data_IF_465986553010
#
_entry.id   IF_465986553010
#
_cell.length_a   1.000
_cell.length_b   1.000
_cell.length_c   1.000
_cell.angle_alpha   90.00
_cell.angle_beta   90.00
_cell.angle_gamma   90.00
#
_symmetry.space_group_name_H-M   'P 1'
#
loop_
_entity.id
_entity.type
_entity.pdbx_description
1 polymer ?
#
# COMPACT_ATOMS: atom_id res chain seq x y z
N UNK A 1 75.52 20.60 6.18
CA UNK A 1 74.55 20.53 4.60
C UNK A 1 73.88 19.65 4.84
N UNK A 2 73.14 19.82 4.39
CA UNK A 2 71.40 18.75 4.45
C UNK A 2 71.77 18.01 3.57
N UNK A 3 71.42 16.69 3.55
CA UNK A 3 70.67 15.87 2.37
C UNK A 3 69.93 15.39 2.73
N UNK A 4 68.50 15.35 1.68
CA UNK A 4 66.92 15.04 2.50
C UNK A 4 66.79 13.45 2.18
N UNK A 5 66.21 12.97 2.81
CA UNK A 5 65.11 11.93 3.20
C UNK A 5 64.02 11.88 2.08
N UNK A 6 63.90 10.65 1.37
CA UNK A 6 63.30 10.52 0.16
C UNK A 6 62.21 9.56 0.96
N UNK A 7 60.75 10.28 0.82
CA UNK A 7 60.33 9.69 1.25
C UNK A 7 59.15 9.62 -0.05
N UNK A 8 58.80 8.63 -0.58
CA UNK A 8 57.39 8.08 -1.26
C UNK A 8 56.19 7.84 -0.80
N UNK A 9 55.38 8.63 -0.97
CA UNK A 9 54.41 8.27 0.02
C UNK A 9 53.04 7.58 -1.15
N UNK A 10 52.92 6.24 -0.85
CA UNK A 10 52.42 5.14 -1.53
C UNK A 10 50.80 5.74 -1.07
N UNK A 11 49.84 6.57 -1.85
CA UNK A 11 48.25 6.55 -1.41
C UNK A 11 47.60 5.57 -2.20
N UNK A 12 47.81 4.40 -1.53
CA UNK A 12 46.67 3.56 -1.37
C UNK A 12 45.07 4.11 -1.25
N UNK A 13 44.19 4.35 -2.65
CA UNK A 13 43.04 4.55 -2.69
C UNK A 13 42.48 3.05 -2.39
N UNK A 14 42.13 2.68 -1.31
CA UNK A 14 40.61 1.69 -0.93
C UNK A 14 39.46 2.27 -1.40
N UNK A 15 39.13 1.99 -2.90
CA UNK A 15 38.15 1.78 -3.29
C UNK A 15 37.21 1.09 -2.59
N UNK A 16 36.08 1.51 -1.60
CA UNK A 16 35.20 0.91 -1.02
C UNK A 16 33.98 0.65 -1.96
N UNK A 17 34.14 -0.98 -2.48
CA UNK A 17 32.85 -1.50 -3.47
C UNK A 17 31.46 -1.28 -2.83
N UNK A 18 31.24 -0.12 -2.49
CA UNK A 18 29.75 0.27 -1.99
C UNK A 18 28.80 -1.35 -2.39
N UNK A 19 28.71 -2.38 -1.70
CA UNK A 19 28.24 -3.52 -1.78
C UNK A 19 26.35 -3.34 -2.22
N UNK A 20 25.65 -3.15 -2.88
CA UNK A 20 24.58 -2.42 -2.87
C UNK A 20 23.91 -3.34 -1.93
N UNK A 21 23.13 -2.66 -0.71
CA UNK A 21 22.07 -3.64 -0.07
C UNK A 21 21.56 -4.77 -0.76
N UNK A 22 21.46 -5.98 -0.14
CA UNK A 22 20.54 -6.85 -0.55
C UNK A 22 19.09 -6.57 -0.58
N UNK A 23 18.11 -6.50 -1.49
CA UNK A 23 17.07 -6.27 -1.49
C UNK A 23 15.90 -6.88 -0.57
N UNK A 24 16.53 -8.01 0.37
CA UNK A 24 15.68 -9.07 1.04
C UNK A 24 16.08 -8.14 2.58
N UNK A 25 17.79 -7.35 2.81
CA UNK A 25 17.70 -6.38 3.54
C UNK A 25 17.00 -5.64 4.00
N UNK A 26 16.61 -4.23 3.04
CA UNK A 26 15.38 -3.49 2.93
C UNK A 26 14.11 -3.96 3.07
N UNK A 27 13.59 -4.91 2.24
CA UNK A 27 12.40 -5.97 2.84
C UNK A 27 12.52 -6.19 4.59
N UNK A 28 13.40 -6.95 4.87
CA UNK A 28 13.38 -7.22 6.31
C UNK A 28 13.09 -5.90 7.22
N UNK A 29 13.86 -4.71 7.06
CA UNK A 29 13.70 -3.43 7.43
C UNK A 29 12.49 -3.12 7.69
N UNK A 30 11.40 -2.81 6.26
CA UNK A 30 10.00 -2.58 5.87
C UNK A 30 9.13 -3.27 6.97
N UNK A 31 9.86 -4.73 7.37
CA UNK A 31 8.82 -5.48 7.50
C UNK A 31 8.99 -5.32 9.48
N UNK A 32 10.35 -4.85 9.53
CA UNK A 32 10.39 -4.18 11.04
C UNK A 32 9.49 -2.64 11.31
N UNK A 33 9.36 -2.24 10.94
CA UNK A 33 8.72 -0.62 10.95
C UNK A 33 9.65 0.14 10.47
N UNK A 34 11.18 -0.50 9.64
CA UNK A 34 11.73 0.78 9.17
C UNK A 34 12.35 1.29 7.98
N UNK A 35 10.64 1.86 7.61
CA UNK A 35 10.62 2.14 6.21
C UNK A 35 11.67 3.36 5.68
N UNK A 36 12.47 4.41 6.74
CA UNK A 36 12.94 5.15 6.76
C UNK A 36 14.38 4.31 5.51
N UNK A 37 14.94 3.39 6.84
CA UNK A 37 16.00 2.08 6.25
C UNK A 37 15.86 1.81 5.34
N UNK A 38 14.64 1.35 4.75
CA UNK A 38 14.32 0.84 3.81
C UNK A 38 14.84 1.91 2.18
N UNK A 39 14.49 2.91 2.43
CA UNK A 39 14.01 4.13 1.55
C UNK A 39 16.06 4.67 1.24
N UNK A 40 16.34 4.76 2.29
CA UNK A 40 17.93 5.03 2.18
C UNK A 40 18.87 3.68 1.88
N UNK A 41 18.29 2.37 1.96
CA UNK A 41 19.20 1.25 1.30
C UNK A 41 19.11 1.10 -0.24
N UNK A 42 18.00 1.47 -1.16
CA UNK A 42 17.29 1.70 -1.94
C UNK A 42 17.56 2.84 -2.56
N UNK A 43 17.86 3.60 -2.41
CA UNK A 43 17.99 4.84 -2.74
C UNK A 43 19.48 5.08 -4.23
N UNK A 44 18.89 5.47 -5.34
CA UNK A 44 19.58 5.30 -6.85
C UNK A 44 19.33 3.95 -7.58
N UNK A 45 18.47 2.82 -6.75
CA UNK A 45 18.22 1.85 -7.41
C UNK A 45 17.15 2.00 -8.37
N UNK A 46 17.46 1.28 -9.78
CA UNK A 46 16.53 1.89 -10.59
C UNK A 46 15.55 0.70 -10.94
N UNK A 47 15.54 -0.87 -10.53
CA UNK A 47 15.06 -1.67 -11.17
C UNK A 47 13.73 -1.90 -10.12
N UNK A 48 12.83 -2.59 -11.30
CA UNK A 48 11.39 -2.93 -10.64
C UNK A 48 11.05 -2.86 -9.13
N UNK A 49 11.97 -4.45 -9.24
CA UNK A 49 11.56 -4.74 -7.69
C UNK A 49 12.59 -3.93 -6.27
N UNK A 50 13.48 -2.97 -6.24
CA UNK A 50 13.82 -2.32 -5.75
C UNK A 50 12.94 -0.64 -5.67
N UNK A 51 12.43 -1.06 -6.96
CA UNK A 51 11.29 0.35 -6.76
C UNK A 51 10.06 0.77 -6.45
N UNK A 52 9.35 -0.81 -6.72
CA UNK A 52 7.73 -1.62 -6.12
C UNK A 52 8.20 -1.64 -4.32
N UNK A 53 9.54 -1.55 -3.59
CA UNK A 53 9.53 -2.10 -2.35
C UNK A 53 9.76 -0.34 -1.92
N UNK A 54 10.47 0.46 -2.54
CA UNK A 54 10.40 2.10 -2.19
C UNK A 54 9.03 2.60 -2.36
N UNK A 55 8.24 1.96 -3.31
CA UNK A 55 6.96 2.86 -3.22
C UNK A 55 6.87 2.73 -1.88
N UNK A 56 6.79 1.22 -1.70
CA UNK A 56 5.94 0.63 -0.24
C UNK A 56 6.32 1.15 1.27
N UNK A 57 8.11 1.57 0.63
CA UNK A 57 8.29 2.02 1.76
C UNK A 57 7.68 3.41 2.25
N UNK A 58 7.85 4.49 0.89
CA UNK A 58 7.03 6.11 1.27
C UNK A 58 6.07 5.71 2.08
N UNK A 59 4.76 4.73 1.77
CA UNK A 59 3.78 4.87 2.39
C UNK A 59 3.51 4.23 3.70
N UNK A 60 4.55 3.65 4.27
CA UNK A 60 4.90 3.52 5.36
C UNK A 60 5.81 4.09 6.10
N UNK A 61 6.69 5.09 5.61
CA UNK A 61 6.85 6.25 5.57
C UNK A 61 5.49 6.75 6.51
N UNK A 62 4.81 6.99 5.59
CA UNK A 62 3.31 7.81 5.50
C UNK A 62 2.76 7.96 7.04
N UNK A 63 3.09 6.73 7.29
CA UNK A 63 1.71 6.45 8.63
C UNK A 63 2.88 6.77 9.88
N UNK A 64 4.12 7.57 9.94
CA UNK A 64 4.98 7.70 11.30
C UNK A 64 5.24 8.95 10.90
N UNK A 65 4.12 9.95 9.89
CA UNK A 65 4.83 11.36 10.27
C UNK A 65 3.62 11.78 10.66
N UNK A 66 3.09 12.96 11.24
CA UNK A 66 2.17 14.00 11.68
C UNK A 66 1.55 14.82 10.77
N UNK A 67 2.63 15.65 9.94
CA UNK A 67 2.35 16.59 8.91
C UNK A 67 1.45 16.44 7.59
N UNK A 68 0.36 16.97 7.45
CA UNK A 68 -0.28 16.46 6.05
C UNK A 68 0.79 16.86 5.10
N UNK A 69 1.36 17.57 5.17
CA UNK A 69 2.59 18.02 4.11
C UNK A 69 3.50 17.05 3.51
N UNK A 70 4.25 16.81 4.62
CA UNK A 70 4.75 15.58 4.73
C UNK A 70 4.11 14.04 4.27
N UNK A 71 3.11 13.98 4.79
CA UNK A 71 2.31 13.13 4.25
C UNK A 71 1.85 13.01 2.50
N UNK A 72 1.80 14.24 2.10
CA UNK A 72 1.91 14.08 0.54
C UNK A 72 2.83 14.33 0.05
N UNK A 73 3.99 14.96 0.23
CA UNK A 73 5.05 14.54 -0.50
C UNK A 73 5.63 13.16 -0.40
N UNK A 74 5.22 12.56 0.97
CA UNK A 74 5.47 10.61 0.72
C UNK A 74 4.65 9.91 -0.56
N UNK A 75 3.51 10.13 -0.72
CA UNK A 75 2.44 10.19 -1.30
C UNK A 75 2.76 10.46 -2.61
N UNK A 76 3.14 11.52 -3.41
CA UNK A 76 4.14 11.74 -4.39
C UNK A 76 5.16 11.19 -4.71
N UNK A 77 6.05 10.82 -3.72
CA UNK A 77 7.16 9.73 -3.69
C UNK A 77 7.04 8.37 -3.94
N UNK A 78 5.88 8.10 -3.51
CA UNK A 78 5.48 6.60 -3.65
C UNK A 78 5.07 6.17 -5.43
N UNK A 79 4.31 7.12 -5.88
CA UNK A 79 4.02 7.25 -7.00
C UNK A 79 5.15 7.47 -7.96
N UNK A 80 5.82 8.63 -7.70
CA UNK A 80 7.11 8.64 -8.93
C UNK A 80 7.93 7.01 -8.96
N UNK A 81 8.20 6.75 -7.58
CA UNK A 81 8.66 5.29 -7.65
C UNK A 81 7.55 4.17 -8.32
N UNK A 82 6.20 3.83 -8.14
CA UNK A 82 5.89 2.88 -9.05
C UNK A 82 5.69 3.13 -10.18
N UNK A 83 5.91 4.58 -10.97
CA UNK A 83 5.47 5.03 -12.04
C UNK A 83 6.59 4.60 -12.96
N UNK A 84 7.82 4.97 -12.13
CA UNK A 84 9.27 4.02 -12.69
C UNK A 84 9.63 3.05 -12.50
N UNK A 85 8.79 1.70 -12.05
CA UNK A 85 9.21 0.49 -11.36
C UNK A 85 7.98 -0.18 -12.62
N UNK A 86 7.12 0.68 -13.16
CA UNK A 86 6.14 -0.16 -14.50
C UNK A 86 7.19 0.58 -15.81
N UNK A 87 8.07 1.38 -15.68
CA UNK A 87 8.72 1.95 -16.95
C UNK A 87 9.93 0.86 -16.45
N UNK A 88 10.74 0.29 -15.77
CA UNK A 88 10.98 -0.65 -15.53
C UNK A 88 11.00 -2.10 -15.92
N UNK A 89 9.99 -2.35 -15.72
CA UNK A 89 9.27 -3.63 -15.98
C UNK A 89 7.76 -3.28 -16.21
N UNK A 90 7.28 -3.44 -17.22
CA UNK A 90 5.66 -3.26 -17.62
C UNK A 90 4.79 -4.40 -17.17
N UNK A 91 5.17 -5.50 -16.93
CA UNK A 91 4.71 -6.85 -16.47
C UNK A 91 4.47 -7.02 -15.21
N UNK A 92 5.51 -6.46 -14.54
CA UNK A 92 5.10 -6.25 -12.72
C UNK A 92 4.00 -5.81 -12.49
N UNK A 93 3.16 -6.97 -11.85
CA UNK A 93 1.81 -6.73 -11.29
C UNK A 93 1.97 -6.18 -10.42
N UNK A 94 2.95 -6.36 -9.03
CA UNK A 94 2.96 -5.37 -8.06
C UNK A 94 3.21 -3.56 -8.40
N UNK A 95 3.67 -3.35 -9.64
CA UNK A 95 3.99 -1.93 -9.20
C UNK A 95 2.91 -1.13 -10.16
N UNK A 96 1.38 -1.86 -10.62
CA UNK A 96 0.63 -1.73 -10.83
C UNK A 96 -0.02 -1.38 -9.69
N UNK A 97 0.17 -2.25 -8.31
CA UNK A 97 -0.92 -2.30 -7.14
C UNK A 97 -0.36 -0.69 -6.44
N UNK A 98 1.38 -0.88 -6.42
CA UNK A 98 1.80 0.15 -6.05
C UNK A 98 1.54 1.67 -6.52
N UNK A 99 1.28 1.79 -7.57
CA UNK A 99 0.51 2.94 -8.26
C UNK A 99 -0.51 3.25 -8.09
N UNK A 100 -1.95 2.36 -8.23
CA UNK A 100 -2.94 2.23 -7.39
C UNK A 100 -3.19 2.93 -6.11
N UNK A 101 -2.40 2.09 -5.42
CA UNK A 101 -2.46 2.20 -3.31
C UNK A 101 -1.86 3.96 -3.47
N UNK A 102 -0.69 4.61 -4.55
CA UNK A 102 -0.05 6.06 -4.29
C UNK A 102 -0.97 6.78 -4.91
N UNK A 103 -1.95 6.47 -5.77
CA UNK A 103 -2.80 7.45 -6.68
C UNK A 103 -4.13 7.41 -5.21
N UNK A 104 -4.38 6.30 -4.43
CA UNK A 104 -5.76 6.10 -3.92
C UNK A 104 -5.57 7.18 -2.62
N UNK A 105 -4.17 7.12 -2.16
CA UNK A 105 -4.01 8.15 -0.87
C UNK A 105 -3.68 9.16 -1.10
N UNK A 106 -4.18 9.69 -2.16
CA UNK A 106 -3.63 11.48 -2.83
C UNK A 106 -4.97 12.05 -3.06
N UNK A 107 -5.84 10.80 -3.01
CA UNK A 107 -7.58 11.54 -3.53
C UNK A 107 -8.08 11.74 -2.10
N UNK A 108 -7.82 11.81 -0.90
CA UNK A 108 -8.20 12.29 0.64
C UNK A 108 -8.63 13.76 0.52
N UNK A 109 -9.22 14.26 0.55
CA UNK A 109 -9.65 15.35 0.75
C UNK A 109 -9.55 16.76 -1.03
N UNK A 110 -9.25 15.45 -2.08
CA UNK A 110 -9.90 15.71 -3.35
C UNK A 110 -11.75 15.63 -3.83
N UNK A 111 -11.38 16.94 -4.02
CA UNK A 111 -12.79 17.27 -5.20
C UNK A 111 -13.24 16.21 -6.00
N UNK A 112 -14.97 15.91 -6.35
CA UNK A 112 -15.25 14.68 -7.27
C UNK A 112 -15.03 14.64 -8.22
N UNK A 113 -14.77 15.71 -9.07
CA UNK A 113 -14.27 15.49 -10.15
C UNK A 113 -12.84 14.45 -9.95
N UNK A 114 -11.77 15.20 -9.33
CA UNK A 114 -10.45 14.22 -9.89
C UNK A 114 -10.90 13.34 -8.77
N UNK A 115 -11.54 12.84 -8.15
CA UNK A 115 -11.86 11.61 -7.38
C UNK A 115 -12.73 10.63 -8.45
N UNK A 116 -13.21 10.53 -9.32
CA UNK A 116 -14.09 9.77 -10.41
C UNK A 116 -13.31 9.84 -11.61
N UNK A 117 -12.10 10.63 -12.23
CA UNK A 117 -11.29 10.52 -13.05
C UNK A 117 -9.98 9.45 -12.83
N UNK A 118 -9.28 9.72 -11.33
CA UNK A 118 -8.55 8.93 -10.94
C UNK A 118 -9.01 8.11 -10.13
N UNK A 119 -10.40 7.59 -9.76
CA UNK A 119 -10.70 6.27 -9.70
C UNK A 119 -10.70 5.29 -10.38
N UNK A 120 -11.10 5.88 -11.67
CA UNK A 120 -11.01 4.67 -13.13
C UNK A 120 -9.61 4.20 -13.06
N UNK A 121 -8.96 5.12 -12.89
CA UNK A 121 -7.69 4.82 -13.45
C UNK A 121 -6.95 3.79 -12.16
N UNK A 122 -7.32 4.39 -11.20
CA UNK A 122 -6.84 3.28 -9.95
C UNK A 122 -7.99 1.61 -9.87
N UNK A 123 -8.66 1.58 -10.48
CA UNK A 123 -9.29 0.36 -11.08
C UNK A 123 -8.84 -0.15 -11.99
N UNK A 124 -8.46 0.30 -13.01
CA UNK A 124 -7.81 -0.20 -14.10
C UNK A 124 -6.29 -0.51 -14.29
N UNK A 125 -5.39 0.11 -12.86
CA UNK A 125 -4.30 -0.41 -12.57
C UNK A 125 -4.71 -1.57 -11.80
N UNK A 126 -5.34 -1.86 -10.72
CA UNK A 126 -5.43 -3.49 -9.95
C UNK A 126 -6.09 -4.25 -11.46
N UNK A 127 -7.11 -3.94 -12.23
CA UNK A 127 -7.43 -5.25 -13.15
C UNK A 127 -6.24 -5.40 -13.74
N UNK A 128 -5.33 -4.77 -14.10
CA UNK A 128 -3.82 -4.57 -14.71
C UNK A 128 -3.01 -5.76 -13.90
N UNK A 129 -2.91 -5.29 -12.85
CA UNK A 129 -2.40 -5.94 -12.25
C UNK A 129 -2.59 -7.54 -12.02
N UNK A 130 -4.07 -8.02 -12.08
CA UNK A 130 -4.72 -9.45 -11.98
C UNK A 130 -4.49 -10.02 -12.94
N UNK A 131 -4.45 -8.81 -14.60
CA UNK A 131 -4.17 -9.50 -15.59
C UNK A 131 -3.26 -10.18 -15.77
N UNK A 132 -2.29 -9.33 -14.90
CA UNK A 132 -0.39 -10.14 -14.73
C UNK A 132 -0.37 -11.34 -14.10
N UNK A 133 -1.13 -11.11 -12.31
CA UNK A 133 -0.76 -11.75 -11.83
C UNK A 133 -2.50 -11.81 -11.01
N UNK A 134 -3.10 -13.15 -11.54
CA UNK A 134 -4.57 -13.34 -10.25
C UNK A 134 -4.35 -13.60 -9.64
N UNK A 135 -3.04 -14.17 -8.94
CA UNK A 135 -2.85 -14.35 -7.34
C UNK A 135 -2.33 -12.98 -6.35
N UNK A 136 -2.72 -11.73 -7.30
CA UNK A 136 -1.99 -10.73 -6.28
C UNK A 136 -3.09 -10.26 -5.22
N UNK A 137 -2.78 -10.73 -4.18
CA UNK A 137 -4.06 -10.42 -3.17
C UNK A 137 -4.41 -9.12 -2.79
N UNK A 138 -3.14 -8.16 -3.06
CA UNK A 138 -3.98 -6.61 -2.96
C UNK A 138 -4.21 -6.08 -3.74
N UNK A 139 -4.23 -6.78 -5.15
CA UNK A 139 -5.32 -5.88 -6.15
C UNK A 139 -6.42 -6.31 -5.97
N UNK A 140 -6.56 -7.48 -5.48
CA UNK A 140 -7.96 -8.26 -5.27
C UNK A 140 -8.66 -7.36 -4.30
N UNK A 141 -7.93 -6.77 -3.02
CA UNK A 141 -8.13 -6.04 -1.70
C UNK A 141 -8.62 -4.54 -2.26
N UNK A 142 -7.44 -4.22 -2.96
CA UNK A 142 -7.78 -2.62 -3.49
C UNK A 142 -9.13 -2.69 -4.99
N UNK A 143 -9.34 -3.62 -5.69
CA UNK A 143 -10.41 -3.46 -6.04
C UNK A 143 -11.60 -3.79 -5.21
N UNK A 144 -11.67 -4.84 -4.09
CA UNK A 144 -12.95 -4.19 -3.18
C UNK A 144 -12.97 -3.28 -2.97
N UNK A 145 -12.23 -2.77 -2.19
CA UNK A 145 -12.08 -1.17 -1.52
C UNK A 145 -12.76 -0.14 -2.39
N UNK A 146 -11.90 -0.20 -3.91
CA UNK A 146 -13.14 0.39 -5.16
C UNK A 146 -14.31 0.87 -5.50
N UNK A 147 -14.63 -0.45 -5.06
CA UNK A 147 -16.05 -1.07 -5.07
C UNK A 147 -16.91 0.13 -4.17
N UNK A 148 -16.18 -0.31 -3.36
CA UNK A 148 -17.25 0.18 -1.96
C UNK A 148 -16.98 1.84 -1.56
N UNK A 149 -16.09 2.35 -2.24
CA UNK A 149 -15.94 3.95 -2.20
C UNK A 149 -16.39 4.22 -3.50
N UNK A 150 -17.21 3.64 -4.27
CA UNK A 150 -18.47 3.79 -5.52
C UNK A 150 -19.47 3.89 -5.24
N UNK A 151 -19.79 2.30 -4.56
CA UNK A 151 -20.94 2.57 -4.08
C UNK A 151 -21.33 4.16 -3.05
N UNK A 152 -20.48 4.35 -2.25
CA UNK A 152 -20.87 4.93 -1.19
C UNK A 152 -20.74 6.51 -1.95
N UNK A 153 -20.14 6.72 -3.40
CA UNK A 153 -20.60 8.22 -3.82
C UNK A 153 -21.95 8.28 -4.79
N UNK A 154 -23.15 7.06 -4.68
CA UNK A 154 -24.48 7.13 -5.22
C UNK A 154 -24.88 6.76 -6.49
N UNK A 155 -25.83 6.36 -6.42
CA UNK A 155 -26.32 5.57 -7.70
C UNK A 155 -25.76 5.96 -9.34
N UNK A 156 -25.30 7.11 -9.49
CA UNK A 156 -25.20 8.33 -10.50
C UNK A 156 -23.78 7.14 -10.63
N UNK A 157 -22.65 6.86 -9.61
CA UNK A 157 -21.50 6.54 -10.23
C UNK A 157 -21.34 5.14 -10.11
N UNK A 158 -22.39 4.26 -9.14
CA UNK A 158 -22.74 2.89 -9.40
C UNK A 158 -23.02 2.68 -11.20
N UNK A 159 -24.18 3.64 -11.67
CA UNK A 159 -24.71 3.14 -13.08
C UNK A 159 -23.48 3.30 -14.12
N UNK A 160 -22.73 4.39 -13.66
CA UNK A 160 -21.63 5.10 -14.89
C UNK A 160 -20.14 4.11 -14.85
N UNK A 161 -20.48 3.16 -13.64
CA UNK A 161 -18.92 2.85 -13.62
C UNK A 161 -19.12 1.02 -13.21
N UNK A 162 -20.18 0.85 -13.26
CA UNK A 162 -20.44 -0.74 -12.78
C UNK A 162 -20.50 -1.28 -11.59
N UNK A 163 -19.88 -0.45 -10.92
CA UNK A 163 -19.42 -0.90 -9.37
C UNK A 163 -20.64 -1.49 -8.64
N UNK A 164 -20.59 -2.71 -8.13
CA UNK A 164 -21.25 -3.78 -7.27
C UNK A 164 -21.05 -4.24 -5.58
N UNK A 165 -21.72 -4.37 -5.00
CA UNK A 165 -21.59 -4.75 -3.55
C UNK A 165 -21.06 -6.41 -3.63
N UNK A 166 -21.86 -7.11 -4.63
CA UNK A 166 -21.39 -8.68 -5.12
C UNK A 166 -19.31 -8.23 -5.42
N UNK A 167 -19.21 -7.86 -6.30
CA UNK A 167 -17.96 -7.58 -6.81
C UNK A 167 -17.02 -7.08 -5.45
N UNK A 168 -17.67 -5.83 -5.06
CA UNK A 168 -16.74 -5.71 -3.55
C UNK A 168 -16.61 -7.09 -2.90
N UNK A 169 -17.60 -7.30 -2.26
CA UNK A 169 -17.27 -9.23 -1.63
C UNK A 169 -17.02 -10.04 -2.03
N UNK A 170 -16.74 -10.31 -3.21
CA UNK A 170 -16.06 -11.49 -3.82
C UNK A 170 -14.64 -10.87 -4.18
N UNK A 171 -14.13 -9.89 -4.46
CA UNK A 171 -12.76 -8.98 -4.76
C UNK A 171 -12.14 -9.61 -2.97
N UNK A 172 -12.40 -8.82 -2.20
CA UNK A 172 -12.12 -8.76 -0.57
C UNK A 172 -12.22 -10.29 -0.25
N UNK A 173 -12.87 -11.41 -0.12
CA UNK A 173 -12.82 -12.59 -0.18
C UNK A 173 -12.03 -13.44 -0.70
N UNK A 174 -11.61 -13.13 -1.90
CA UNK A 174 -10.01 -13.68 -2.61
C UNK A 174 -9.25 -13.26 -1.95
N UNK A 175 -8.68 -11.90 -1.93
CA UNK A 175 -7.70 -11.46 -1.31
C UNK A 175 -7.27 -12.50 0.07
N UNK A 176 -8.55 -12.44 0.98
CA UNK A 176 -8.29 -12.85 2.38
C UNK A 176 -8.14 -14.60 2.10
N UNK A 177 -8.35 -15.39 1.09
CA UNK A 177 -8.19 -16.66 0.86
C UNK A 177 -6.59 -16.80 0.29
N UNK A 178 -6.27 -15.80 -0.34
CA UNK A 178 -4.91 -15.71 -1.16
C UNK A 178 -4.02 -15.33 0.03
N UNK A 179 -3.96 -14.51 0.78
CA UNK A 179 -3.04 -14.08 2.05
C UNK A 179 -4.21 -14.36 4.03
N UNK A 180 -4.55 -15.64 3.96
CA UNK A 180 -5.09 -15.96 5.06
C UNK A 180 -4.52 -15.22 6.41
N UNK A 181 -3.12 -15.17 6.36
CA UNK A 181 -2.90 -14.32 7.31
C UNK A 181 -2.41 -12.85 7.49
N UNK A 182 -3.07 -12.25 6.15
CA UNK A 182 -2.89 -11.06 6.18
C UNK A 182 -3.74 -10.09 6.85
N UNK A 183 -3.84 -9.81 8.26
CA UNK A 183 -4.70 -8.72 9.00
C UNK A 183 -5.37 -7.51 8.36
N UNK A 184 -4.56 -6.96 7.36
CA UNK A 184 -5.15 -5.82 6.85
C UNK A 184 -6.24 -6.40 5.77
N UNK A 185 -6.27 -7.14 4.95
CA UNK A 185 -7.23 -7.58 4.40
C UNK A 185 -8.57 -8.05 4.69
N UNK A 186 -8.54 -8.32 6.47
CA UNK A 186 -9.66 -8.22 6.53
C UNK A 186 -10.94 -7.06 7.24
N UNK A 187 -9.52 -6.16 7.93
CA UNK A 187 -9.42 -4.68 8.39
C UNK A 187 -10.00 -4.00 6.75
N UNK A 188 -9.47 -4.05 5.82
CA UNK A 188 -10.13 -3.46 4.78
C UNK A 188 -11.78 -3.77 4.53
N UNK A 189 -12.04 -5.19 4.61
CA UNK A 189 -13.36 -5.24 4.42
C UNK A 189 -14.28 -4.85 5.43
N UNK A 190 -13.86 -5.08 6.25
CA UNK A 190 -14.95 -4.44 7.36
C UNK A 190 -14.96 -2.94 7.24
N UNK A 191 -14.14 -2.27 7.28
CA UNK A 191 -14.02 -0.77 6.63
C UNK A 191 -14.74 -0.48 5.73
N UNK A 192 -14.97 -1.32 4.14
CA UNK A 192 -16.02 -1.16 2.93
C UNK A 192 -17.18 -1.58 3.60
N UNK A 193 -17.58 -2.56 4.57
CA UNK A 193 -19.00 -2.64 5.20
C UNK A 193 -19.43 -1.67 5.92
N UNK A 194 -18.45 -0.94 6.43
CA UNK A 194 -18.86 0.08 7.42
C UNK A 194 -18.89 1.71 6.57
N UNK A 195 -18.48 1.46 5.30
CA UNK A 195 -18.87 2.60 4.61
C UNK A 195 -20.01 2.38 4.28
N UNK A 196 -20.41 1.50 3.62
CA UNK A 196 -22.04 0.70 3.20
C UNK A 196 -22.62 1.34 4.44
N UNK A 197 -22.86 0.77 5.36
CA UNK A 197 -23.56 1.09 6.78
C UNK A 197 -23.73 2.55 6.90
N UNK A 198 -22.97 3.52 6.57
CA UNK A 198 -22.83 5.28 6.50
C UNK A 198 -23.91 5.42 5.83
N UNK A 199 -23.95 4.73 4.46
CA UNK A 199 -25.20 5.50 3.50
C UNK A 199 -26.03 4.58 3.06
N UNK A 200 -26.70 3.38 3.90
CA UNK A 200 -27.43 2.64 3.88
C UNK A 200 -27.79 1.93 5.70
N UNK A 201 -28.57 3.02 6.05
CA UNK A 201 -29.62 2.73 7.65
C UNK A 201 -30.35 1.76 7.66
N UNK A 202 -30.89 1.49 6.52
CA UNK A 202 -31.77 0.17 6.61
C UNK A 202 -30.78 -1.07 6.76
N UNK A 203 -29.42 -1.70 6.52
CA UNK A 203 -29.03 -2.49 6.33
C UNK A 203 -27.59 -2.10 7.37
N UNK A 204 -27.25 -1.16 8.02
CA UNK A 204 -26.66 -0.77 8.61
C UNK A 204 -26.16 -1.92 10.07
N UNK A 205 -27.06 -2.03 10.59
CA UNK A 205 -27.28 -3.14 11.73
C UNK A 205 -26.39 -4.36 11.38
N UNK A 206 -27.01 -4.76 10.48
CA UNK A 206 -26.39 -6.14 9.80
C UNK A 206 -24.83 -6.08 9.06
N UNK A 207 -24.62 -4.86 8.63
CA UNK A 207 -23.28 -4.61 8.07
C UNK A 207 -22.35 -4.12 9.06
N UNK A 208 -22.58 -3.88 10.35
CA UNK A 208 -21.62 -3.59 11.11
C UNK A 208 -21.59 -4.84 11.88
N UNK A 209 -22.36 -5.26 11.69
CA UNK A 209 -22.62 -6.96 12.70
C UNK A 209 -21.47 -8.02 11.45
N UNK A 210 -21.49 -7.71 10.57
CA UNK A 210 -20.64 -8.57 9.67
C UNK A 210 -19.14 -8.07 9.46
N UNK A 211 -18.78 -6.63 9.91
CA UNK A 211 -17.51 -5.73 9.82
C UNK A 211 -16.97 -6.62 11.10
N UNK A 212 -17.54 -6.40 12.54
CA UNK A 212 -17.41 -6.88 13.54
C UNK A 212 -16.60 -8.23 13.85
N UNK A 213 -17.84 -9.11 13.12
CA UNK A 213 -16.85 -10.00 13.00
C UNK A 213 -15.51 -10.67 12.16
N UNK A 214 -15.48 -9.72 10.79
CA UNK A 214 -14.34 -9.98 10.52
C UNK A 214 -13.30 -8.92 11.30
N UNK A 215 -13.53 -8.05 12.12
CA UNK A 215 -12.56 -7.35 13.00
C UNK A 215 -12.18 -8.23 13.50
N UNK A 216 -13.11 -9.19 14.29
CA UNK A 216 -12.45 -10.29 15.34
C UNK A 216 -11.68 -11.10 15.05
N UNK A 217 -11.92 -11.53 13.68
CA UNK A 217 -11.18 -12.43 12.77
C UNK A 217 -9.62 -11.98 12.40
N UNK A 218 -10.19 -10.68 12.41
CA UNK A 218 -8.39 -10.01 12.64
C UNK A 218 -7.50 -9.75 13.41
N UNK A 219 -8.61 -9.77 14.81
CA UNK A 219 -7.41 -9.70 16.04
C UNK A 219 -6.99 -11.12 16.51
N UNK A 220 -7.67 -12.51 16.15
CA UNK A 220 -7.45 -13.50 16.53
C UNK A 220 -5.80 -13.90 15.33
N UNK A 221 -5.70 -13.23 14.39
CA UNK A 221 -4.39 -13.66 13.57
C UNK A 221 -3.21 -13.29 14.90
N UNK A 222 -2.15 -13.88 14.41
CA UNK A 222 -0.44 -13.67 15.32
C UNK A 222 0.37 -12.98 13.95
N UNK A 223 0.79 -11.62 14.48
CA UNK A 223 0.70 -11.00 13.59
C UNK A 223 2.87 -10.84 13.55
N UNK A 224 3.34 -10.93 12.90
CA UNK A 224 4.13 -11.39 12.15
C UNK A 224 5.22 -10.16 11.95
N UNK A 225 4.87 -9.20 11.39
CA UNK A 225 5.12 -7.81 11.00
C UNK A 225 5.11 -6.80 11.59
N UNK A 226 5.86 -5.80 11.76
CA UNK A 226 5.47 -4.30 12.46
C UNK A 226 4.26 -4.00 11.91
N UNK A 227 3.80 -3.57 10.78
CA UNK A 227 2.57 -3.25 9.88
C UNK A 227 1.44 -4.55 10.45
N UNK A 228 1.46 -5.73 10.56
CA UNK A 228 0.21 -6.36 10.59
C UNK A 228 -0.29 -6.22 12.76
N UNK A 229 1.08 -5.86 13.43
CA UNK A 229 0.86 -5.49 14.73
C UNK A 229 -0.28 -3.56 14.60
N UNK A 230 0.39 -3.25 13.81
CA UNK A 230 -0.30 -1.42 13.42
C UNK A 230 -1.88 -1.98 13.23
N UNK A 231 -1.41 -2.93 11.98
CA UNK A 231 -3.06 -2.86 11.70
C UNK A 231 -3.62 -3.57 12.48
N UNK A 232 -3.75 -4.50 13.31
CA UNK A 232 -4.25 -4.86 14.51
C UNK A 232 -5.05 -3.85 15.76
N UNK A 233 -3.99 -2.17 15.92
CA UNK A 233 -4.52 -1.73 16.74
C UNK A 233 -5.22 -1.20 15.93
N UNK A 234 -5.23 -0.49 14.84
CA UNK A 234 -6.33 -0.17 14.19
C UNK A 234 -7.67 -0.82 13.66
N UNK A 235 -8.09 -2.28 13.87
CA UNK A 235 -8.82 -3.19 14.03
C UNK A 235 -9.67 -2.95 15.81
N UNK A 236 -8.72 -2.97 16.50
CA UNK A 236 -9.27 -2.59 17.82
C UNK A 236 -9.75 -0.93 17.86
N UNK A 237 -8.88 0.02 17.32
CA UNK A 237 -9.39 1.02 17.01
C UNK A 237 -11.36 1.11 16.17
N UNK A 238 -11.78 0.55 15.51
CA UNK A 238 -12.46 0.26 14.99
C UNK A 238 -13.63 -0.37 15.73
N UNK A 239 -13.62 -1.55 16.19
CA UNK A 239 -14.11 -2.12 17.30
C UNK A 239 -14.61 -1.63 18.39
N UNK A 240 -13.81 -0.12 19.10
CA UNK A 240 -14.36 0.68 20.27
C UNK A 240 -15.10 1.74 19.48
N UNK A 241 -14.87 2.11 18.52
CA UNK A 241 -16.04 2.94 17.57
C UNK A 241 -17.35 2.45 16.71
N UNK A 242 -17.82 1.14 16.95
CA UNK A 242 -19.03 0.52 16.71
C UNK A 242 -19.74 0.35 17.66
N UNK A 243 -21.13 0.91 17.28
CA UNK A 243 -22.12 0.93 18.43
C UNK A 243 -22.74 -0.52 18.65
#
# INVERSE_FOLDING_TARGET
MSKVLTAILTAALLSTTSLATPLDDAQAALNRGQPGVTIAALRGRMDAPALNLLARAYVGQSVLVNSVTERSRLYAASETAARSAIAADASSAEAHVELANALALQLQGAGMVRATRTGLEIRRLFEQALALDPTQARAWMGLGTWHAQALGLGPLVVLATGASEEAMRASHRKAIALAPGEVFFRLSYADSLLLLAGHDARRAATLRAEARQLLGEALALKPQTYWQRHDQEQVRERLRGLP
#
